data_IF_369469457246
#
_entry.id   IF_369469457246
#
_cell.length_a   1.000
_cell.length_b   1.000
_cell.length_c   1.000
_cell.angle_alpha   90.00
_cell.angle_beta   90.00
_cell.angle_gamma   90.00
#
_symmetry.space_group_name_H-M   'P 1'
#
loop_
_entity.id
_entity.type
_entity.pdbx_description
1 polymer ?
#
# COMPACT_ATOMS: atom_id res chain seq x y z
N UNK A 1 -26.98 40.91 -10.84
CA UNK A 1 -27.17 39.93 -11.26
C UNK A 1 -25.15 40.22 -10.64
N UNK A 2 -24.26 41.53 -10.80
CA UNK A 2 -23.00 41.32 -9.76
C UNK A 2 -23.23 41.58 -8.50
N UNK A 3 -23.89 42.19 -7.64
CA UNK A 3 -24.03 42.49 -6.35
C UNK A 3 -24.30 40.66 -5.43
N UNK A 4 -24.74 39.44 -6.61
CA UNK A 4 -24.79 38.16 -5.92
C UNK A 4 -23.59 37.64 -6.07
N UNK A 5 -22.39 37.94 -7.12
CA UNK A 5 -21.16 37.12 -7.37
C UNK A 5 -19.95 37.22 -6.24
N UNK A 6 -20.02 38.20 -5.74
CA UNK A 6 -19.30 38.56 -4.38
C UNK A 6 -19.67 37.57 -3.19
N UNK A 7 -20.60 37.61 -2.56
CA UNK A 7 -21.00 36.75 -1.75
C UNK A 7 -21.23 35.69 -1.94
N UNK A 8 -21.15 35.44 -3.33
CA UNK A 8 -21.69 33.59 -3.64
C UNK A 8 -19.79 33.04 -3.69
N UNK A 9 -19.09 34.05 -4.40
CA UNK A 9 -17.61 33.53 -4.21
C UNK A 9 -16.40 33.28 -2.66
N UNK A 10 -17.34 34.48 -1.83
CA UNK A 10 -16.54 34.25 -0.60
C UNK A 10 -17.17 33.23 0.16
N UNK A 11 -18.21 32.72 -0.14
CA UNK A 11 -19.09 31.54 0.88
C UNK A 11 -18.13 30.42 -0.15
N UNK A 12 -17.76 30.26 -1.16
CA UNK A 12 -16.97 28.78 -1.95
C UNK A 12 -15.69 28.88 -1.23
N UNK A 13 -14.95 30.55 -1.24
CA UNK A 13 -13.50 30.00 -0.47
C UNK A 13 -14.05 29.48 0.92
N UNK A 14 -15.01 29.91 1.77
CA UNK A 14 -15.04 29.99 3.18
C UNK A 14 -15.60 28.42 3.33
N UNK A 15 -16.20 27.81 2.42
CA UNK A 15 -16.80 26.15 2.66
C UNK A 15 -15.62 25.65 2.17
N UNK A 16 -14.27 25.79 1.21
CA UNK A 16 -13.11 24.98 1.07
C UNK A 16 -12.50 24.97 2.14
N UNK A 17 -12.24 26.68 2.84
CA UNK A 17 -11.32 26.82 3.87
C UNK A 17 -11.52 25.58 4.80
N UNK A 18 -12.76 25.87 5.55
CA UNK A 18 -13.29 24.97 6.21
C UNK A 18 -13.29 23.12 6.43
N UNK A 19 -13.46 22.87 5.07
CA UNK A 19 -13.44 21.64 4.46
C UNK A 19 -11.69 20.57 4.53
N UNK A 20 -10.96 21.84 4.59
CA UNK A 20 -9.16 21.78 4.46
C UNK A 20 -8.71 21.85 6.20
N UNK A 21 -9.33 22.32 6.87
CA UNK A 21 -9.15 22.75 8.67
C UNK A 21 -8.99 21.77 8.83
N UNK A 22 -9.77 20.63 9.10
CA UNK A 22 -9.64 19.33 9.90
C UNK A 22 -8.31 18.62 9.57
N UNK A 23 -8.63 18.65 7.98
CA UNK A 23 -7.13 17.65 7.81
C UNK A 23 -5.91 18.40 7.39
N UNK A 24 -5.79 19.33 7.80
CA UNK A 24 -4.39 20.46 7.96
C UNK A 24 -4.39 20.91 9.20
N UNK A 25 -5.36 20.98 10.07
CA UNK A 25 -4.69 21.43 11.33
C UNK A 25 -4.14 20.74 12.39
N UNK A 26 -5.11 19.35 12.44
CA UNK A 26 -4.34 18.59 13.50
C UNK A 26 -3.27 18.15 12.83
N UNK A 27 -2.88 17.76 11.95
CA UNK A 27 -1.01 17.63 11.43
C UNK A 27 -0.38 18.48 12.08
N UNK A 28 -0.62 19.95 12.35
CA UNK A 28 0.41 20.54 12.54
C UNK A 28 0.78 20.13 14.37
N UNK A 29 -0.25 19.74 14.60
CA UNK A 29 -0.89 19.29 15.93
C UNK A 29 0.26 18.30 16.96
N UNK A 30 0.72 17.20 15.29
CA UNK A 30 1.29 15.99 15.63
C UNK A 30 0.05 14.99 15.60
N UNK A 31 -1.06 15.26 15.09
CA UNK A 31 -2.00 13.77 14.96
C UNK A 31 -1.89 13.36 13.39
N UNK A 32 -1.99 12.07 13.41
CA UNK A 32 -1.70 11.17 12.11
C UNK A 32 -3.72 10.76 12.02
N UNK A 33 -3.71 10.96 10.55
CA UNK A 33 -4.80 10.75 10.02
C UNK A 33 -5.58 9.46 9.43
N UNK A 34 -6.39 8.87 9.58
CA UNK A 34 -7.03 7.79 9.19
C UNK A 34 -8.05 7.77 9.01
N UNK A 35 -8.59 6.88 7.35
CA UNK A 35 -10.28 6.70 6.77
C UNK A 35 -10.07 5.95 7.39
N UNK A 36 -11.62 5.52 8.19
CA UNK A 36 -12.36 4.11 8.63
C UNK A 36 -13.50 3.62 7.10
N UNK A 37 -12.69 2.41 6.93
CA UNK A 37 -13.29 2.19 5.81
C UNK A 37 -13.82 0.62 5.68
N UNK A 38 -13.92 -0.03 6.83
CA UNK A 38 -14.17 -1.13 7.55
C UNK A 38 -15.12 -1.06 8.64
N UNK A 39 -16.04 -1.82 9.09
CA UNK A 39 -17.23 -1.91 9.97
C UNK A 39 -16.95 -2.10 11.48
N UNK A 40 -15.87 -2.76 11.50
CA UNK A 40 -15.08 -3.88 12.13
C UNK A 40 -15.28 -2.54 14.25
N UNK A 41 -15.24 -1.54 14.14
CA UNK A 41 -15.40 -0.44 15.17
C UNK A 41 -16.96 0.30 15.49
N UNK A 42 -18.04 -0.59 14.85
CA UNK A 42 -19.12 -0.10 15.17
C UNK A 42 -19.59 -0.70 16.35
N UNK A 43 -20.20 0.33 16.91
CA UNK A 43 -21.17 1.72 16.78
C UNK A 43 -20.48 2.65 17.08
N UNK A 44 -18.79 2.49 17.62
CA UNK A 44 -18.46 3.33 18.18
C UNK A 44 -17.34 4.53 17.59
N UNK A 45 -17.06 3.86 16.08
CA UNK A 45 -16.67 4.51 14.93
C UNK A 45 -17.14 3.67 13.44
N UNK A 46 -18.05 4.92 13.52
CA UNK A 46 -18.73 4.41 11.80
C UNK A 46 -17.73 4.17 10.62
N UNK A 47 -17.93 3.47 9.37
CA UNK A 47 -17.19 3.35 8.48
C UNK A 47 -17.61 5.01 7.39
N UNK A 48 -16.67 5.10 7.18
CA UNK A 48 -16.34 7.04 6.81
C UNK A 48 -15.81 7.99 7.38
N UNK A 49 -15.60 7.29 8.67
CA UNK A 49 -15.12 8.44 9.63
C UNK A 49 -13.73 9.06 9.47
N UNK A 50 -12.61 9.89 9.32
CA UNK A 50 -11.75 9.85 9.95
C UNK A 50 -11.66 10.39 11.14
N UNK A 51 -10.25 9.46 11.48
CA UNK A 51 -9.76 9.03 12.83
C UNK A 51 -8.86 10.25 13.29
N UNK A 52 -8.53 10.26 14.31
CA UNK A 52 -7.08 11.54 14.61
C UNK A 52 -6.41 10.73 15.78
N UNK A 53 -5.69 10.62 15.18
CA UNK A 53 -4.36 9.45 16.40
C UNK A 53 -3.52 10.26 16.60
N UNK A 54 -3.31 10.25 18.02
CA UNK A 54 -1.67 10.90 18.70
C UNK A 54 -0.51 9.91 19.36
N UNK A 55 0.72 9.78 18.84
CA UNK A 55 1.58 8.97 19.23
C UNK A 55 1.03 8.83 20.95
N UNK A 56 1.72 7.59 21.43
CA UNK A 56 1.27 7.74 22.59
C UNK A 56 2.47 6.62 23.35
N UNK A 57 3.30 7.00 24.48
CA UNK A 57 3.92 5.78 25.49
C UNK A 57 3.37 4.70 25.43
N UNK A 58 4.65 3.10 25.53
CA UNK A 58 2.87 2.24 25.90
C UNK A 58 2.71 2.25 27.38
N UNK A 59 3.21 2.88 28.16
CA UNK A 59 2.72 3.15 29.39
C UNK A 59 1.39 4.04 30.06
N UNK A 60 1.42 4.79 28.55
CA UNK A 60 0.04 5.57 28.21
C UNK A 60 -0.77 4.66 27.71
N UNK A 61 -1.05 4.24 27.25
CA UNK A 61 -1.97 2.91 26.81
C UNK A 61 -2.55 2.34 27.82
N UNK A 62 -4.00 1.97 27.92
CA UNK A 62 -4.73 0.96 28.83
C UNK A 62 -5.96 0.51 27.72
N UNK A 63 -5.99 -1.11 28.65
CA UNK A 63 -7.39 -1.69 28.46
C UNK A 63 -8.83 -0.67 27.73
N UNK A 64 -9.39 -1.12 26.99
CA UNK A 64 -10.50 -0.05 26.11
C UNK A 64 -9.90 1.09 25.55
N UNK A 65 -8.36 1.41 25.71
CA UNK A 65 -8.16 2.48 24.54
C UNK A 65 -8.49 2.05 23.20
N UNK A 66 -8.51 2.46 22.10
CA UNK A 66 -8.53 2.39 20.62
C UNK A 66 -7.34 3.46 19.91
N UNK A 67 -6.50 2.44 19.54
CA UNK A 67 -5.54 2.40 19.16
C UNK A 67 -5.45 1.66 17.57
N UNK A 68 -4.41 3.08 16.85
CA UNK A 68 -4.07 2.51 15.86
C UNK A 68 -2.97 2.15 15.37
N UNK A 69 -2.49 1.03 15.03
CA UNK A 69 -1.28 0.04 14.57
C UNK A 69 -1.05 -0.39 13.37
N UNK A 70 0.22 -0.74 12.60
CA UNK A 70 0.53 -1.01 11.34
C UNK A 70 0.29 -2.89 11.75
N UNK A 71 -0.92 -3.62 10.47
CA UNK A 71 -0.74 -4.73 10.30
C UNK A 71 -0.31 -4.85 8.48
N UNK A 72 0.90 -5.59 8.90
CA UNK A 72 0.95 -5.55 7.33
C UNK A 72 1.66 -4.35 6.78
N UNK A 73 0.30 -4.51 5.24
CA UNK A 73 0.56 -2.75 4.83
C UNK A 73 -0.53 -2.39 5.15
N UNK A 74 -1.55 -2.26 5.94
CA UNK A 74 -2.62 -1.23 6.46
C UNK A 74 -2.76 -0.70 7.60
N UNK A 75 -3.32 -0.15 8.29
CA UNK A 75 -2.94 0.82 9.53
C UNK A 75 -4.83 -0.29 10.05
N UNK A 76 -4.77 -0.66 10.76
CA UNK A 76 -6.16 -1.06 12.05
C UNK A 76 -6.68 -0.34 13.11
N UNK A 77 -7.48 -0.13 12.94
CA UNK A 77 -8.13 0.68 14.13
C UNK A 77 -8.98 -0.08 15.02
N UNK A 78 -8.25 -0.58 16.56
CA UNK A 78 -8.67 -1.28 17.60
C UNK A 78 -8.82 -1.18 18.75
N UNK A 79 -9.41 -1.87 19.40
CA UNK A 79 -9.39 -1.76 20.76
C UNK A 79 -8.85 -2.44 21.91
N UNK A 80 -8.35 -2.54 22.55
CA UNK A 80 -7.12 -2.77 23.29
C UNK A 80 -8.17 -3.78 24.40
N UNK A 81 -8.18 -5.28 24.63
CA UNK A 81 -8.67 -6.16 25.43
C UNK A 81 -7.61 -6.47 26.66
N UNK A 82 -6.62 -6.54 26.30
CA UNK A 82 -5.47 -6.86 27.06
C UNK A 82 -4.04 -6.50 27.05
N UNK A 83 -3.11 -6.74 27.95
CA UNK A 83 -1.84 -5.56 27.75
C UNK A 83 -1.06 -6.63 28.60
N UNK A 84 -0.30 -7.05 27.73
CA UNK A 84 1.01 -8.35 28.32
C UNK A 84 2.44 -6.85 28.27
N UNK A 85 2.36 -6.67 29.94
CA UNK A 85 3.95 -5.77 30.24
C UNK A 85 5.10 -6.20 30.01
N UNK A 86 5.43 -7.49 30.00
CA UNK A 86 6.13 -8.34 29.79
C UNK A 86 6.70 -8.25 28.91
N UNK A 87 6.23 -8.66 27.79
CA UNK A 87 6.36 -8.52 26.37
C UNK A 87 6.59 -7.57 25.32
N UNK A 88 5.64 -6.60 26.16
CA UNK A 88 5.20 -5.20 25.40
C UNK A 88 4.22 -5.64 24.29
N UNK A 89 3.34 -6.50 24.28
CA UNK A 89 2.09 -6.90 23.76
C UNK A 89 1.06 -6.55 23.97
N UNK A 90 0.13 -6.02 22.90
CA UNK A 90 -1.23 -5.76 23.19
C UNK A 90 -2.22 -6.65 22.12
N UNK A 91 -3.36 -7.40 23.37
CA UNK A 91 -4.51 -8.26 22.64
C UNK A 91 -5.78 -6.83 21.87
N UNK A 92 -6.25 -7.04 20.49
CA UNK A 92 -7.06 -5.81 20.38
C UNK A 92 -8.54 -6.81 19.83
N UNK A 93 -9.48 -5.78 19.83
CA UNK A 93 -10.65 -6.52 19.06
C UNK A 93 -11.14 -5.13 18.52
N UNK A 94 -11.57 -5.41 17.64
CA UNK A 94 -12.76 -4.39 16.46
C UNK A 94 -14.25 -4.67 17.85
N UNK A 95 -14.93 -3.12 17.60
CA UNK A 95 -15.95 -3.10 18.48
C UNK A 95 -17.37 -4.36 18.19
N UNK A 96 -17.24 -4.11 16.63
CA UNK A 96 -18.35 -5.22 16.20
C UNK A 96 -17.93 -6.68 16.42
N UNK A 97 -16.78 -7.44 16.09
CA UNK A 97 -15.90 -8.84 16.06
C UNK A 97 -16.55 -9.33 17.40
N UNK A 98 -16.92 -10.84 17.01
CA UNK A 98 -16.76 -11.97 17.93
C UNK A 98 -15.99 -11.83 19.46
N UNK A 99 -14.76 -12.39 18.48
CA UNK A 99 -14.02 -12.76 19.35
C UNK A 99 -13.07 -11.53 19.50
N UNK A 100 -11.41 -11.20 20.26
CA UNK A 100 -10.30 -10.77 19.97
C UNK A 100 -9.67 -11.16 18.46
N UNK A 101 -9.07 -10.37 18.48
CA UNK A 101 -7.57 -10.56 17.45
C UNK A 101 -6.78 -11.92 17.51
N UNK A 102 -6.69 -12.29 15.94
CA UNK A 102 -5.82 -13.64 15.96
C UNK A 102 -4.23 -13.33 16.89
N UNK A 103 -3.94 -12.29 16.08
CA UNK A 103 -2.44 -11.81 16.49
C UNK A 103 -2.36 -10.57 17.11
N UNK A 104 -1.16 -10.58 18.24
CA UNK A 104 -0.88 -9.81 19.14
C UNK A 104 -0.42 -8.68 18.58
N UNK A 105 -0.27 -7.56 19.04
CA UNK A 105 0.36 -6.12 18.27
C UNK A 105 1.27 -5.75 19.23
N UNK A 106 2.26 -6.03 18.84
CA UNK A 106 3.55 -5.03 19.11
C UNK A 106 3.18 -3.99 19.85
N UNK A 107 3.84 -3.30 20.93
CA UNK A 107 4.26 -2.00 20.98
C UNK A 107 4.90 -1.45 19.89
N UNK A 108 5.35 -1.76 19.10
CA UNK A 108 7.03 -1.20 18.29
C UNK A 108 5.60 -0.72 16.90
N UNK A 109 4.59 -1.46 16.80
CA UNK A 109 3.56 -1.45 15.44
C UNK A 109 2.72 -0.47 15.58
N UNK A 110 2.44 -0.50 17.03
CA UNK A 110 1.54 0.63 17.64
C UNK A 110 2.17 2.31 17.06
N UNK A 111 0.83 2.86 15.85
CA UNK A 111 1.23 4.33 15.39
C UNK A 111 0.65 5.29 16.78
N UNK A 112 -0.60 5.06 17.20
CA UNK A 112 -0.81 5.58 18.67
C UNK A 112 -2.17 5.63 18.89
N UNK A 113 -2.62 6.33 20.38
CA UNK A 113 -4.25 6.08 20.82
C UNK A 113 -4.95 7.31 19.75
N UNK A 114 -5.56 6.63 19.45
CA UNK A 114 -6.95 7.57 18.73
C UNK A 114 -7.77 8.15 19.43
N UNK A 115 -7.64 9.85 19.40
CA UNK A 115 -8.12 10.67 20.80
C UNK A 115 -10.06 11.23 20.48
N UNK A 116 -10.06 10.88 18.95
CA UNK A 116 -10.93 11.95 18.56
C UNK A 116 -11.51 11.24 16.98
N UNK A 117 -12.95 11.60 16.49
CA UNK A 117 -12.89 11.16 14.85
C UNK A 117 -13.62 11.52 14.71
N UNK A 118 -14.19 12.21 13.34
CA UNK A 118 -15.09 12.50 12.84
C UNK A 118 -16.08 12.18 11.50
N UNK A 119 -17.44 11.75 11.71
CA UNK A 119 -18.18 10.85 10.83
C UNK A 119 -17.95 11.92 9.74
N UNK A 120 -18.61 10.92 8.26
CA UNK A 120 -18.43 11.33 7.18
C UNK A 120 -16.99 11.91 5.95
N UNK A 121 -16.19 12.63 7.43
CA UNK A 121 -15.41 13.53 6.82
C UNK A 121 -14.14 12.24 6.08
N UNK A 122 -14.48 11.04 6.26
CA UNK A 122 -13.27 10.05 5.49
C UNK A 122 -13.64 10.03 4.12
N UNK A 123 -14.94 10.58 3.86
CA UNK A 123 -15.17 10.29 2.30
C UNK A 123 -14.79 11.83 1.52
N UNK A 124 -14.56 13.01 2.21
CA UNK A 124 -13.98 14.21 1.78
C UNK A 124 -12.50 14.07 1.71
N UNK A 125 -12.00 13.63 2.98
CA UNK A 125 -10.68 13.25 3.11
C UNK A 125 -9.74 12.33 1.71
N UNK A 126 -10.62 11.15 1.18
CA UNK A 126 -10.17 10.73 0.48
C UNK A 126 -10.70 10.97 -1.19
N UNK A 127 -12.00 11.84 -1.48
CA UNK A 127 -11.91 12.77 -2.69
C UNK A 127 -10.68 13.52 -2.52
N UNK A 128 -10.00 14.29 -1.38
CA UNK A 128 -9.02 15.73 -1.52
C UNK A 128 -7.74 15.17 -1.35
N UNK A 129 -7.95 13.41 -1.08
CA UNK A 129 -6.49 12.42 -1.54
C UNK A 129 -6.03 12.48 -2.93
N UNK A 130 -7.14 12.02 -3.81
CA UNK A 130 -7.19 11.77 -5.59
C UNK A 130 -6.80 13.29 -6.05
N UNK A 131 -6.11 13.09 -7.07
CA UNK A 131 -5.59 14.18 -8.10
C UNK A 131 -6.57 14.71 -8.82
N UNK A 132 -7.88 14.24 -8.78
CA UNK A 132 -8.95 14.98 -9.61
C UNK A 132 -9.43 15.94 -8.91
N UNK A 133 -9.66 14.98 -7.28
CA UNK A 133 -10.59 16.06 -5.94
C UNK A 133 -9.70 17.11 -6.24
N UNK A 134 -8.53 16.94 -6.09
CA UNK A 134 -7.46 18.23 -5.44
C UNK A 134 -7.46 19.18 -6.71
N UNK A 135 -7.49 18.71 -8.13
CA UNK A 135 -7.68 19.66 -8.94
C UNK A 135 -9.17 20.83 -8.83
N UNK A 136 -10.13 19.29 -8.26
CA UNK A 136 -11.43 20.19 -8.52
C UNK A 136 -11.41 21.47 -7.45
N UNK A 137 -11.09 20.78 -6.18
CA UNK A 137 -10.55 22.32 -4.90
C UNK A 137 -10.73 22.93 -5.34
N UNK A 138 -9.06 23.19 -6.39
CA UNK A 138 -8.31 24.32 -6.54
C UNK A 138 -9.16 25.31 -7.90
N UNK A 139 -9.83 24.40 -8.46
CA UNK A 139 -10.76 24.92 -9.82
C UNK A 139 -11.77 25.78 -9.12
N UNK A 140 -12.36 24.99 -7.72
CA UNK A 140 -13.80 25.66 -7.06
C UNK A 140 -13.31 26.84 -6.44
N UNK A 141 -11.95 26.71 -6.40
CA UNK A 141 -11.41 27.89 -5.13
C UNK A 141 -10.65 29.26 -6.17
N UNK A 142 -10.59 29.05 -7.50
CA UNK A 142 -9.95 29.92 -8.31
C UNK A 142 -11.44 30.72 -8.97
N UNK A 143 -12.78 29.25 -9.14
CA UNK A 143 -14.18 30.21 -9.19
C UNK A 143 -14.38 31.02 -8.12
N UNK A 144 -14.17 30.43 -7.17
CA UNK A 144 -14.72 31.39 -5.85
C UNK A 144 -14.16 32.91 -5.70
N UNK A 145 -12.79 32.73 -6.28
CA UNK A 145 -11.66 33.63 -6.46
C UNK A 145 -11.89 34.72 -7.10
N UNK A 146 -12.56 34.43 -8.39
CA UNK A 146 -12.99 35.20 -9.72
C UNK A 146 -14.44 35.98 -9.74
N UNK A 147 -15.43 34.72 -9.00
CA UNK A 147 -16.64 35.77 -8.14
C UNK A 147 -16.29 36.48 -7.45
N UNK A 148 -15.32 36.49 -6.76
CA UNK A 148 -15.12 38.05 -5.01
C UNK A 148 -14.66 38.81 -6.36
N UNK A 149 -13.56 38.70 -6.77
CA UNK A 149 -12.90 39.79 -7.86
C UNK A 149 -14.15 40.58 -8.61
N UNK A 150 -14.97 39.95 -9.43
CA UNK A 150 -15.76 40.37 -10.64
C UNK A 150 -16.94 41.10 -9.89
N UNK A 151 -16.89 41.21 -8.42
CA UNK A 151 -18.27 41.38 -7.78
C UNK A 151 -17.59 42.86 -7.01
N UNK A 152 -16.29 42.65 -6.96
CA UNK A 152 -15.40 44.50 -7.20
C UNK A 152 -15.41 45.39 -7.80
N UNK A 153 -15.59 45.37 -8.96
CA UNK A 153 -15.57 46.00 -10.30
C UNK A 153 -16.84 46.93 -10.96
N UNK A 154 -17.04 48.43 -9.77
CA UNK A 154 -18.30 48.63 -10.23
C UNK A 154 -18.79 49.15 -9.07
N UNK A 155 -18.89 49.86 -7.76
CA UNK A 155 -19.09 50.94 -7.06
C UNK A 155 -18.59 52.28 -7.26
N UNK A 156 -17.80 52.51 -7.74
CA UNK A 156 -17.29 54.18 -7.77
C UNK A 156 -18.50 54.53 -8.85
N UNK A 157 -19.29 55.92 -7.81
CA UNK A 157 -20.91 56.09 -8.24
C UNK A 157 -21.50 56.67 -7.15
N UNK A 158 -21.38 58.32 -6.58
CA UNK A 158 -21.60 59.12 -6.15
C UNK A 158 -23.09 59.03 -4.58
N UNK A 159 -22.75 59.68 -3.92
CA UNK A 159 -23.17 59.75 -2.87
C UNK A 159 -24.58 59.42 -2.09
N UNK A 160 -23.96 58.85 -0.53
CA UNK A 160 -24.34 59.78 0.67
C UNK A 160 -23.93 59.35 1.28
N UNK A 161 -24.09 60.48 3.09
CA UNK A 161 -23.19 60.13 4.39
C UNK A 161 -24.34 59.02 5.13
N UNK A 162 -24.05 57.90 5.16
CA UNK A 162 -24.53 57.36 6.48
C UNK A 162 -23.18 56.19 6.88
N UNK A 163 -22.85 56.27 8.47
CA UNK A 163 -21.83 56.00 9.28
C UNK A 163 -22.07 54.39 8.86
N UNK A 164 -21.63 53.44 7.86
CA UNK A 164 -21.53 52.29 8.39
C UNK A 164 -20.62 51.66 8.64
N UNK A 165 -20.43 50.78 9.95
CA UNK A 165 -19.50 50.05 10.37
C UNK A 165 -18.66 49.12 9.75
N UNK A 166 -17.11 49.97 9.35
CA UNK A 166 -16.55 49.05 7.97
C UNK A 166 -16.04 47.90 9.21
N UNK A 167 -16.56 46.49 8.81
CA UNK A 167 -16.13 45.11 8.73
C UNK A 167 -14.84 45.13 7.79
N UNK A 168 -13.85 45.68 8.65
CA UNK A 168 -12.53 44.58 7.99
C UNK A 168 -12.94 42.49 7.52
N UNK A 169 -13.12 42.62 6.25
CA UNK A 169 -12.80 41.90 5.59
C UNK A 169 -11.28 41.57 5.41
N UNK A 170 -11.05 40.13 4.90
CA UNK A 170 -9.52 40.08 5.07
C UNK A 170 -9.08 40.46 3.89
N UNK A 171 -8.04 40.97 3.51
CA UNK A 171 -7.42 41.29 2.55
C UNK A 171 -7.49 40.04 1.43
N UNK A 172 -8.04 40.30 0.36
CA UNK A 172 -7.91 39.37 -0.81
C UNK A 172 -6.11 39.44 -1.14
N UNK A 173 -5.43 40.00 -0.86
CA UNK A 173 -4.05 40.01 -1.16
C UNK A 173 -3.10 38.70 -0.18
N UNK A 174 -4.01 38.22 1.17
CA UNK A 174 -4.14 37.82 2.08
C UNK A 174 -4.29 36.16 1.83
N UNK A 175 -5.50 36.23 1.43
CA UNK A 175 -6.18 34.87 0.47
C UNK A 175 -5.56 34.59 -0.24
N UNK A 176 -4.94 35.13 -1.32
CA UNK A 176 -4.24 34.73 -2.38
C UNK A 176 -2.86 33.96 -2.34
N UNK A 177 -1.95 35.01 -1.58
CA UNK A 177 -0.66 34.77 -0.85
C UNK A 177 -0.78 32.69 0.01
N UNK A 178 -1.78 32.68 0.84
CA UNK A 178 -2.36 31.33 1.42
C UNK A 178 -2.73 30.52 0.15
N UNK A 179 -3.61 30.72 -0.43
CA UNK A 179 -3.97 30.21 -2.03
C UNK A 179 -2.88 29.36 -2.48
N UNK A 180 -1.47 30.46 -2.94
CA UNK A 180 -0.57 30.22 -3.32
C UNK A 180 0.64 29.32 -2.81
N UNK A 181 0.44 29.70 -1.64
CA UNK A 181 1.44 28.99 -0.60
C UNK A 181 1.11 27.05 -0.27
N UNK A 182 -0.64 27.23 -0.34
CA UNK A 182 -1.00 25.88 -0.52
C UNK A 182 -0.36 25.28 -1.58
N UNK A 183 -0.83 25.96 -2.81
CA UNK A 183 -0.30 24.85 -4.35
C UNK A 183 1.03 24.56 -4.31
N UNK A 184 2.09 25.31 -4.25
CA UNK A 184 3.31 25.50 -3.58
C UNK A 184 3.79 24.09 -2.78
N UNK A 185 3.27 24.10 -2.05
CA UNK A 185 3.24 23.06 -0.91
C UNK A 185 2.45 21.59 -1.46
N UNK A 186 2.12 21.65 -2.28
CA UNK A 186 1.22 20.50 -2.84
C UNK A 186 1.60 20.00 -4.15
N UNK A 187 2.40 21.04 -4.61
CA UNK A 187 3.33 20.82 -6.23
C UNK A 187 4.23 20.17 -5.37
N UNK A 188 5.59 20.28 -4.54
CA UNK A 188 6.50 19.81 -4.02
C UNK A 188 6.14 18.86 -3.44
N UNK A 189 4.95 18.80 -2.39
CA UNK A 189 4.89 17.01 -2.16
C UNK A 189 4.78 16.11 -3.18
N UNK A 190 3.87 16.59 -4.56
CA UNK A 190 4.11 15.73 -5.60
C UNK A 190 5.16 15.55 -5.88
N UNK A 191 5.86 16.40 -6.27
CA UNK A 191 7.23 16.55 -6.74
C UNK A 191 8.39 15.30 -6.19
N UNK A 192 8.12 15.28 -4.60
CA UNK A 192 8.69 14.66 -3.55
C UNK A 192 8.37 13.39 -3.55
N UNK A 193 7.19 12.68 -3.98
CA UNK A 193 6.08 11.28 -3.94
C UNK A 193 7.23 10.56 -5.36
N UNK A 194 7.02 11.61 -6.73
CA UNK A 194 7.46 11.03 -7.86
C UNK A 194 8.91 10.97 -8.08
N UNK A 195 9.61 11.51 -7.19
CA UNK A 195 11.05 11.24 -7.04
C UNK A 195 11.27 10.27 -6.45
N UNK A 196 10.62 10.13 -5.41
CA UNK A 196 10.60 8.32 -4.80
C UNK A 196 10.06 7.51 -5.55
N UNK A 197 9.69 7.42 -6.27
CA UNK A 197 8.92 6.10 -7.01
C UNK A 197 10.37 6.19 -8.54
N UNK A 198 10.68 7.39 -9.01
CA UNK A 198 11.62 7.28 -9.71
C UNK A 198 13.27 6.60 -9.46
N UNK A 199 13.46 7.22 -7.80
CA UNK A 199 14.51 6.54 -7.04
C UNK A 199 14.75 5.04 -7.23
N UNK A 200 13.59 4.59 -6.50
CA UNK A 200 13.45 3.08 -6.37
C UNK A 200 13.67 2.12 -7.58
N UNK A 201 12.62 2.81 -8.37
CA UNK A 201 12.71 1.91 -10.00
C UNK A 201 14.32 2.04 -10.52
N UNK A 202 14.96 3.43 -10.48
CA UNK A 202 16.14 3.31 -11.17
C UNK A 202 17.33 2.16 -10.08
N UNK A 203 17.18 2.19 -8.83
CA UNK A 203 17.76 1.27 -8.46
C UNK A 203 17.43 -0.46 -8.89
N UNK A 204 16.39 -0.87 -9.07
CA UNK A 204 15.96 -1.66 -9.70
C UNK A 204 16.35 -2.20 -10.22
N UNK A 205 16.60 -1.29 -11.63
CA UNK A 205 17.00 -1.55 -13.11
C UNK A 205 18.34 -1.30 -13.29
N UNK A 206 19.20 -0.59 -12.36
CA UNK A 206 20.14 -0.64 -12.18
C UNK A 206 21.02 -2.01 -12.07
N UNK A 207 20.29 -2.88 -11.08
CA UNK A 207 20.34 -4.08 -9.72
C UNK A 207 20.01 -5.28 -11.31
N UNK A 208 19.08 -4.90 -12.04
CA UNK A 208 18.93 -6.30 -13.44
C UNK A 208 19.91 -5.58 -14.50
N UNK A 209 20.80 -4.21 -14.48
CA UNK A 209 21.57 -4.20 -15.89
C UNK A 209 22.46 -4.52 -15.72
N UNK A 210 23.22 -4.89 -14.06
CA UNK A 210 24.38 -4.80 -13.86
C UNK A 210 24.45 -6.66 -13.19
N UNK A 211 23.75 -7.18 -12.36
CA UNK A 211 23.76 -8.20 -11.95
C UNK A 211 23.20 -9.19 -13.04
N UNK A 212 22.30 -8.79 -13.90
CA UNK A 212 21.54 -10.17 -14.79
C UNK A 212 21.99 -9.92 -16.38
N UNK A 213 22.05 -11.17 -16.76
CA UNK A 213 21.76 -11.59 -18.51
C UNK A 213 20.95 -12.01 -18.88
N UNK A 214 19.97 -11.64 -19.99
CA UNK A 214 19.49 -11.46 -20.45
C UNK A 214 19.69 -12.47 -21.81
N UNK A 215 19.25 -13.52 -22.25
CA UNK A 215 19.72 -14.52 -23.13
C UNK A 215 19.29 -13.46 -24.48
N UNK A 216 19.96 -13.53 -25.74
CA UNK A 216 18.71 -12.56 -26.91
C UNK A 216 17.96 -13.29 -27.30
N UNK A 217 17.17 -12.15 -27.64
CA UNK A 217 15.62 -12.68 -27.87
C UNK A 217 15.55 -13.61 -29.20
N UNK A 218 16.44 -14.24 -29.88
CA UNK A 218 16.70 -14.77 -30.89
C UNK A 218 16.59 -16.20 -30.79
N UNK A 219 17.30 -16.73 -29.33
CA UNK A 219 17.86 -18.05 -28.96
C UNK A 219 16.82 -18.99 -28.74
N UNK A 220 16.80 -20.07 -29.72
CA UNK A 220 15.93 -21.31 -29.59
C UNK A 220 16.60 -21.95 -27.86
N UNK A 221 16.34 -20.78 -27.02
CA UNK A 221 16.96 -21.19 -25.65
C UNK A 221 15.97 -22.53 -24.59
N UNK A 222 16.63 -23.00 -23.76
CA UNK A 222 15.83 -23.59 -22.49
C UNK A 222 15.35 -22.15 -21.54
N UNK A 223 14.17 -22.76 -20.82
CA UNK A 223 13.99 -22.04 -20.17
C UNK A 223 14.60 -21.00 -19.44
N UNK A 224 15.78 -22.18 -18.86
CA UNK A 224 16.77 -21.86 -17.98
C UNK A 224 17.71 -20.69 -18.44
N UNK A 225 18.00 -20.53 -19.58
CA UNK A 225 18.93 -19.91 -20.56
C UNK A 225 18.54 -18.16 -20.43
N UNK A 226 16.69 -18.18 -20.11
CA UNK A 226 16.45 -16.45 -20.42
C UNK A 226 17.08 -15.49 -19.42
N UNK A 227 17.08 -15.94 -18.24
CA UNK A 227 18.21 -15.10 -17.45
C UNK A 227 19.11 -15.82 -16.41
N UNK A 228 20.38 -15.67 -16.44
CA UNK A 228 20.93 -15.59 -15.81
C UNK A 228 21.74 -14.25 -14.76
N UNK A 229 22.29 -14.74 -13.20
CA UNK A 229 22.13 -13.78 -12.17
C UNK A 229 23.56 -14.11 -11.18
N UNK A 230 24.23 -12.93 -11.42
CA UNK A 230 25.07 -12.94 -10.32
C UNK A 230 24.66 -12.65 -8.31
N UNK A 231 24.03 -13.65 -8.09
CA UNK A 231 23.56 -13.44 -7.14
C UNK A 231 24.70 -13.56 -5.89
N UNK A 232 26.20 -13.76 -6.36
CA UNK A 232 27.07 -13.80 -5.07
C UNK A 232 27.70 -12.47 -5.11
N UNK A 233 27.32 -11.95 -6.08
CA UNK A 233 27.95 -10.03 -6.12
C UNK A 233 26.50 -9.80 -5.99
N UNK A 234 25.63 -9.76 -5.92
CA UNK A 234 24.19 -8.94 -4.83
C UNK A 234 24.13 -9.37 -3.51
N UNK A 235 25.12 -10.92 -2.93
CA UNK A 235 25.12 -11.03 -1.31
C UNK A 235 26.47 -10.31 -1.04
N UNK A 236 27.26 -9.79 -1.63
CA UNK A 236 28.25 -8.90 -1.45
C UNK A 236 27.67 -7.31 -1.02
N UNK A 237 26.37 -7.23 -1.77
CA UNK A 237 26.12 -5.31 -1.48
C UNK A 237 25.35 -5.89 -0.06
N UNK A 238 23.98 -7.13 -0.06
CA UNK A 238 23.58 -7.23 1.32
C UNK A 238 23.42 -8.60 1.57
N UNK A 239 24.18 -9.52 2.39
CA UNK A 239 24.05 -11.11 2.68
C UNK A 239 22.86 -11.30 2.66
N UNK A 240 21.67 -10.87 3.20
CA UNK A 240 20.34 -11.19 3.21
C UNK A 240 19.34 -11.33 1.79
N UNK A 241 20.21 -11.04 0.76
CA UNK A 241 19.96 -12.01 -0.85
C UNK A 241 19.80 -13.25 -0.93
N UNK A 242 18.52 -14.06 -0.76
CA UNK A 242 18.27 -15.16 -0.92
C UNK A 242 17.84 -15.88 -2.60
N UNK A 243 18.21 -15.07 -3.21
CA UNK A 243 17.05 -15.64 -4.27
C UNK A 243 16.93 -13.96 -5.33
N UNK A 244 16.58 -14.56 -6.89
CA UNK A 244 16.20 -13.79 -7.59
C UNK A 244 14.83 -14.33 -7.94
N UNK A 245 13.74 -13.31 -8.31
CA UNK A 245 12.60 -13.96 -8.89
C UNK A 245 12.57 -12.96 -10.06
N UNK A 246 12.07 -14.25 -10.86
CA UNK A 246 11.92 -13.64 -12.53
C UNK A 246 10.34 -14.15 -13.04
N UNK A 247 10.03 -13.48 -13.10
CA UNK A 247 8.23 -13.55 -14.12
C UNK A 247 8.46 -13.88 -15.30
N UNK A 248 8.13 -14.40 -16.05
CA UNK A 248 8.89 -14.86 -17.65
C UNK A 248 7.58 -14.02 -18.39
N UNK A 249 8.29 -13.24 -19.44
CA UNK A 249 7.50 -12.86 -20.62
C UNK A 249 7.35 -11.07 -20.01
N UNK A 250 7.52 -11.09 -18.83
CA UNK A 250 7.17 -9.77 -17.41
C UNK A 250 8.75 -8.70 -17.40
N UNK A 251 8.33 -7.85 -17.17
CA UNK A 251 9.51 -6.98 -16.35
C UNK A 251 9.66 -7.26 -14.54
N UNK A 252 8.67 -8.26 -14.35
CA UNK A 252 9.28 -8.86 -12.61
C UNK A 252 10.51 -9.28 -12.68
N UNK A 253 11.10 -8.86 -12.17
CA UNK A 253 12.70 -9.37 -12.58
C UNK A 253 13.55 -8.44 -11.01
N UNK A 254 13.59 -8.86 -9.59
CA UNK A 254 13.86 -8.48 -8.45
C UNK A 254 15.04 -9.72 -7.94
N UNK A 255 15.34 -8.60 -7.24
CA UNK A 255 16.27 -9.37 -5.50
C UNK A 255 15.12 -9.88 -4.76
N UNK A 256 15.11 -11.25 -4.03
CA UNK A 256 14.78 -11.80 -2.45
C UNK A 256 15.29 -11.63 -1.89
N UNK A 257 14.77 -10.94 -0.95
CA UNK A 257 15.48 -10.55 0.62
C UNK A 257 14.88 -11.44 1.69
N UNK A 258 15.58 -11.56 2.57
CA UNK A 258 14.85 -12.37 3.72
C UNK A 258 15.37 -11.76 5.14
N UNK A 259 14.85 -12.04 6.19
CA UNK A 259 15.14 -11.18 7.26
C UNK A 259 14.41 -11.73 8.66
N UNK A 260 13.83 -12.58 8.05
CA UNK A 260 13.35 -13.53 9.25
C UNK A 260 12.21 -12.70 10.30
N UNK A 261 11.89 -11.66 9.40
CA UNK A 261 10.13 -10.99 9.66
C UNK A 261 9.92 -10.26 7.94
N UNK A 262 8.37 -9.79 8.51
CA UNK A 262 7.80 -9.68 7.30
C UNK A 262 7.87 -7.83 7.22
N UNK A 263 8.74 -7.07 8.23
CA UNK A 263 8.43 -5.79 8.44
C UNK A 263 9.87 -4.93 7.28
N UNK A 264 11.08 -5.46 7.63
CA UNK A 264 11.72 -5.26 7.31
C UNK A 264 12.14 -4.50 5.87
N UNK A 265 12.15 -5.39 5.28
CA UNK A 265 11.97 -5.21 3.58
C UNK A 265 10.54 -4.64 3.13
N UNK A 266 9.77 -4.66 3.72
CA UNK A 266 8.18 -3.59 3.46
C UNK A 266 8.36 -2.72 3.02
N UNK A 267 10.09 -1.85 3.62
CA UNK A 267 10.15 -0.52 2.41
C UNK A 267 11.72 -0.01 2.81
N UNK A 268 12.49 -0.91 2.80
CA UNK A 268 13.81 -1.05 2.84
C UNK A 268 14.26 -1.77 0.96
N UNK A 269 14.74 -1.01 0.62
CA UNK A 269 15.76 -1.47 -0.76
C UNK A 269 16.64 -2.30 -0.27
N UNK A 270 17.60 -3.04 -1.06
CA UNK A 270 18.74 -3.80 -1.07
C UNK A 270 19.60 -3.54 -0.22
N UNK A 271 20.02 -2.07 -0.31
CA UNK A 271 20.98 -1.45 0.72
C UNK A 271 20.42 -0.31 2.17
N UNK A 272 19.31 -1.09 2.13
CA UNK A 272 18.66 -0.88 3.79
C UNK A 272 17.95 0.28 3.75
N UNK A 273 18.03 1.09 2.45
CA UNK A 273 17.88 2.98 2.77
C UNK A 273 16.07 2.78 2.44
N UNK A 274 15.71 3.32 3.13
CA UNK A 274 14.08 3.68 3.13
C UNK A 274 13.39 4.01 1.47
N UNK A 275 12.19 3.24 1.45
CA UNK A 275 11.71 3.43 -0.08
C UNK A 275 10.75 2.35 0.17
N UNK A 276 9.59 4.02 -0.64
CA UNK A 276 8.08 3.38 -0.47
C UNK A 276 7.57 2.12 -1.15
N UNK A 277 8.29 1.68 -2.39
CA UNK A 277 8.49 0.15 -2.71
C UNK A 277 8.79 -0.77 -2.10
N UNK A 278 9.43 -0.82 -1.41
CA UNK A 278 9.98 -1.64 -0.15
C UNK A 278 11.17 -2.86 -1.48
N UNK A 279 11.49 -3.95 -1.21
CA UNK A 279 11.77 -5.00 -1.92
C UNK A 279 10.91 -6.16 -2.21
N UNK A 280 11.50 -6.91 -2.90
CA UNK A 280 10.51 -8.38 -2.89
C UNK A 280 11.10 -9.10 -1.99
N UNK A 281 10.15 -9.95 -1.10
CA UNK A 281 10.50 -10.19 0.17
C UNK A 281 10.09 -11.72 0.73
N UNK A 282 11.06 -12.89 1.05
CA UNK A 282 10.40 -14.00 1.69
C UNK A 282 9.69 -13.96 2.89
N UNK A 283 8.64 -14.36 3.08
CA UNK A 283 8.07 -14.77 4.47
C UNK A 283 8.76 -15.13 6.04
N UNK A 284 8.56 -14.52 6.92
CA UNK A 284 9.63 -14.54 8.31
C UNK A 284 9.82 -16.32 8.69
N UNK A 285 8.90 -17.31 8.48
CA UNK A 285 8.61 -18.08 9.29
C UNK A 285 9.24 -19.07 8.14
N UNK A 286 9.34 -18.59 6.97
CA UNK A 286 9.90 -19.48 6.21
C UNK A 286 11.04 -19.79 6.16
N UNK A 287 12.10 -21.16 5.38
CA UNK A 287 13.41 -21.57 5.85
C UNK A 287 14.33 -20.74 4.50
N UNK A 288 15.32 -19.75 4.56
CA UNK A 288 16.05 -19.27 3.71
C UNK A 288 16.51 -20.16 2.17
N UNK A 289 16.13 -21.31 2.77
CA UNK A 289 16.84 -22.39 1.96
C UNK A 289 15.83 -22.91 1.14
N UNK A 290 14.63 -22.30 0.85
CA UNK A 290 13.69 -23.02 0.03
C UNK A 290 13.53 -24.35 0.39
N UNK A 291 13.69 -25.41 1.57
CA UNK A 291 13.17 -26.30 1.83
C UNK A 291 11.67 -26.68 2.10
N UNK A 292 10.91 -25.92 2.34
CA UNK A 292 9.58 -25.72 2.69
C UNK A 292 8.58 -25.95 1.67
N UNK A 293 7.66 -26.75 2.00
CA UNK A 293 6.57 -27.19 0.75
C UNK A 293 6.06 -26.06 0.26
N UNK A 294 5.86 -25.20 1.34
CA UNK A 294 5.08 -23.88 0.65
C UNK A 294 5.80 -22.85 0.98
N UNK A 295 6.16 -21.77 0.02
CA UNK A 295 6.75 -20.78 0.18
C UNK A 295 6.12 -19.27 0.16
N UNK A 296 5.88 -18.16 1.27
CA UNK A 296 5.54 -16.88 0.68
C UNK A 296 6.47 -15.93 0.28
N UNK A 297 6.44 -15.18 -1.01
CA UNK A 297 7.13 -13.92 -1.73
C UNK A 297 5.88 -12.75 -1.35
N UNK A 298 6.37 -11.65 -0.76
CA UNK A 298 5.70 -10.73 -0.77
C UNK A 298 6.60 -9.45 -1.28
N UNK A 299 5.53 -8.52 -2.21
CA UNK A 299 5.95 -7.35 -2.97
C UNK A 299 4.83 -6.29 -3.24
N UNK A 300 4.78 -5.12 -2.99
CA UNK A 300 4.27 -4.49 -3.04
C UNK A 300 3.48 -4.57 -4.53
N UNK A 301 1.87 -3.82 -4.26
CA UNK A 301 1.06 -3.06 -5.69
C UNK A 301 1.26 -2.09 -6.28
N UNK A 302 2.27 -1.58 -6.91
CA UNK A 302 2.70 -0.20 -7.14
C UNK A 302 2.15 0.71 -8.37
N UNK A 303 1.61 1.70 -8.01
CA UNK A 303 0.64 2.76 -9.17
C UNK A 303 1.80 2.69 -10.72
N UNK A 304 2.94 2.08 -10.62
CA UNK A 304 3.62 2.66 -11.40
C UNK A 304 3.55 1.45 -12.32
N UNK A 305 3.12 0.30 -11.63
CA UNK A 305 3.00 -0.99 -12.24
C UNK A 305 4.62 -2.06 -11.87
N UNK A 306 5.47 -1.03 -11.21
CA UNK A 306 6.60 -1.96 -10.76
C UNK A 306 6.11 -3.39 -9.22
N UNK A 307 7.49 -3.35 -9.27
CA UNK A 307 7.50 -4.79 -8.05
C UNK A 307 6.12 -5.48 -8.63
N UNK A 308 5.58 -5.96 -7.90
CA UNK A 308 3.81 -6.67 -7.93
C UNK A 308 3.10 -5.74 -8.77
N UNK A 309 3.16 -4.71 -9.05
CA UNK A 309 2.21 -4.04 -9.93
C UNK A 309 1.65 -4.62 -10.84
N UNK A 310 2.05 -5.20 -11.87
CA UNK A 310 1.92 -6.35 -12.92
C UNK A 310 1.08 -7.30 -12.49
N UNK A 311 0.92 -8.03 -11.46
CA UNK A 311 0.00 -9.14 -10.79
C UNK A 311 -1.08 -8.86 -11.15
N UNK A 312 -2.10 -7.85 -11.26
CA UNK A 312 -3.31 -7.57 -11.32
C UNK A 312 -3.57 -7.94 -12.77
N UNK A 313 -2.44 -8.10 -13.43
CA UNK A 313 -3.10 -8.08 -15.13
C UNK A 313 -3.38 -9.88 -14.66
N UNK A 314 -3.25 -10.73 -14.14
CA UNK A 314 -3.61 -12.01 -14.18
C UNK A 314 -5.67 -11.63 -14.19
N UNK A 315 -5.80 -10.89 -13.79
CA UNK A 315 -7.29 -10.68 -13.35
C UNK A 315 -8.06 -9.44 -14.59
N UNK A 316 -7.41 -8.76 -15.57
CA UNK A 316 -7.82 -7.85 -15.90
C UNK A 316 -7.84 -7.73 -17.20
N UNK A 317 -6.74 -8.51 -17.67
CA UNK A 317 -6.21 -8.51 -19.12
C UNK A 317 -6.62 -10.42 -19.46
N UNK A 318 -7.08 -10.59 -20.41
CA UNK A 318 -7.73 -12.11 -20.51
C UNK A 318 -6.84 -13.33 -21.31
N UNK A 319 -5.24 -12.86 -21.50
CA UNK A 319 -4.87 -12.93 -22.40
C UNK A 319 -3.47 -13.25 -21.34
N UNK A 320 -3.23 -12.59 -20.78
CA UNK A 320 -2.33 -12.53 -19.37
C UNK A 320 -1.75 -13.46 -18.85
N UNK A 321 -2.92 -14.64 -18.83
CA UNK A 321 -2.75 -15.68 -17.72
C UNK A 321 -1.84 -16.76 -19.14
N UNK A 322 -2.23 -16.42 -20.67
CA UNK A 322 -2.17 -17.66 -21.40
C UNK A 322 -0.28 -17.04 -21.67
N UNK A 323 -0.01 -15.84 -21.30
CA UNK A 323 1.45 -15.47 -21.90
C UNK A 323 2.44 -15.68 -21.09
N UNK A 324 1.73 -15.72 -19.71
CA UNK A 324 2.43 -15.61 -18.46
C UNK A 324 2.40 -16.35 -17.47
N UNK A 325 2.58 -18.07 -17.98
CA UNK A 325 2.30 -19.03 -17.11
C UNK A 325 3.18 -19.27 -16.17
N UNK A 326 4.34 -18.70 -15.99
CA UNK A 326 5.28 -19.55 -15.51
C UNK A 326 6.64 -18.28 -14.37
N UNK A 327 6.70 -18.31 -13.81
CA UNK A 327 8.31 -17.83 -13.12
C UNK A 327 8.99 -18.84 -12.65
N UNK A 328 10.13 -18.03 -12.54
CA UNK A 328 11.63 -18.41 -12.00
C UNK A 328 12.57 -17.94 -10.75
N UNK A 329 12.44 -18.42 -10.06
CA UNK A 329 13.32 -18.47 -8.54
C UNK A 329 14.93 -18.80 -8.92
N UNK A 330 15.71 -18.05 -8.93
CA UNK A 330 17.18 -18.27 -9.43
C UNK A 330 17.98 -17.92 -8.22
N UNK A 331 18.61 -18.69 -7.62
CA UNK A 331 19.45 -19.21 -6.39
C UNK A 331 21.09 -19.61 -6.42
N UNK A 332 21.79 -19.60 -5.73
CA UNK A 332 23.02 -19.89 -5.66
C UNK A 332 23.51 -20.89 -6.12
N UNK A 333 22.66 -21.66 -5.84
CA UNK A 333 22.19 -23.62 -6.35
C UNK A 333 21.70 -23.90 -7.72
N UNK A 334 21.02 -23.15 -8.23
CA UNK A 334 20.30 -23.25 -9.40
C UNK A 334 19.18 -22.42 -9.54
N UNK A 335 18.19 -22.88 -10.56
CA UNK A 335 16.96 -22.41 -11.51
C UNK A 335 15.94 -23.48 -10.65
N UNK A 336 14.45 -22.67 -10.63
CA UNK A 336 13.69 -23.53 -10.20
C UNK A 336 12.22 -22.83 -10.70
N UNK A 337 12.02 -23.54 -11.83
CA UNK A 337 10.91 -22.89 -12.45
C UNK A 337 9.41 -23.64 -12.17
N UNK A 338 8.02 -22.67 -11.66
CA UNK A 338 7.37 -22.92 -11.34
C UNK A 338 5.86 -22.57 -12.55
N UNK A 339 4.81 -23.34 -12.84
CA UNK A 339 4.26 -23.12 -13.25
C UNK A 339 2.68 -22.92 -12.66
N UNK A 340 2.37 -21.99 -13.14
CA UNK A 340 1.16 -20.97 -12.05
C UNK A 340 -0.30 -22.23 -12.46
N UNK A 341 -0.87 -21.98 -11.53
CA UNK A 341 -1.78 -22.79 -11.47
C UNK A 341 -3.11 -22.48 -10.47
N UNK A 342 -2.96 -21.28 -9.87
CA UNK A 342 -3.96 -20.86 -9.47
C UNK A 342 -3.72 -19.35 -9.08
N UNK A 343 -4.86 -18.57 -8.99
CA UNK A 343 -4.71 -16.73 -8.53
C UNK A 343 -6.10 -16.35 -7.90
N UNK A 344 -6.08 -15.40 -7.29
CA UNK A 344 -7.29 -14.88 -6.98
C UNK A 344 -7.04 -13.67 -5.47
N UNK A 345 -7.83 -13.14 -5.08
CA UNK A 345 -7.91 -12.12 -4.13
C UNK A 345 -8.49 -12.75 -2.95
N UNK A 346 -7.89 -12.51 -1.88
CA UNK A 346 -7.84 -13.16 -0.78
C UNK A 346 -7.91 -12.07 0.50
N UNK A 347 -8.06 -12.19 1.97
CA UNK A 347 -8.42 -11.19 2.70
C UNK A 347 -6.49 -11.25 3.63
N UNK A 348 -6.08 -10.15 3.79
CA UNK A 348 -5.24 -10.21 5.04
C UNK A 348 -4.81 -11.05 5.81
N UNK A 349 -4.45 -12.27 6.64
CA UNK A 349 -4.19 -13.41 7.66
C UNK A 349 -4.97 -14.48 7.21
N UNK A 350 -5.50 -14.20 6.03
CA UNK A 350 -6.00 -15.52 5.34
C UNK A 350 -5.64 -17.07 5.73
N UNK A 351 -6.40 -17.98 5.29
CA UNK A 351 -5.95 -19.53 5.73
C UNK A 351 -4.39 -19.32 4.25
N UNK A 352 -4.32 -18.65 3.23
CA UNK A 352 -3.44 -18.96 2.23
C UNK A 352 -2.21 -18.55 2.91
N UNK A 353 -1.95 -17.75 3.61
CA UNK A 353 -0.69 -17.46 4.46
C UNK A 353 0.05 -18.62 5.60
N UNK A 354 -0.38 -19.67 5.62
CA UNK A 354 -0.50 -20.80 6.72
C UNK A 354 1.06 -21.30 6.42
N UNK A 355 2.15 -21.14 6.84
CA UNK A 355 3.19 -21.69 7.02
C UNK A 355 3.92 -21.60 8.47
N UNK A 356 4.93 -23.17 8.47
CA UNK A 356 5.19 -23.88 7.59
C UNK A 356 4.37 -25.16 6.84
N UNK A 357 4.64 -25.82 6.04
CA UNK A 357 3.71 -26.93 5.63
C UNK A 357 4.40 -28.10 5.49
N UNK A 358 3.93 -29.15 5.65
CA UNK A 358 5.32 -30.73 5.17
C UNK A 358 4.39 -31.49 4.09
N UNK A 359 4.93 -32.08 3.60
CA UNK A 359 4.22 -33.00 2.80
C UNK A 359 3.40 -34.08 3.36
N UNK A 360 2.15 -33.51 3.48
CA UNK A 360 1.07 -34.61 3.86
C UNK A 360 -0.30 -33.89 4.09
N UNK A 361 -1.22 -34.87 4.14
CA UNK A 361 -2.73 -34.94 3.43
C UNK A 361 -3.51 -33.33 3.91
N UNK A 362 -2.82 -32.75 4.90
CA UNK A 362 -2.96 -31.20 5.46
C UNK A 362 -2.80 -30.48 4.07
N UNK A 363 -1.72 -30.17 3.86
CA UNK A 363 -0.98 -29.56 2.65
C UNK A 363 -1.66 -30.21 1.62
N UNK A 364 -1.87 -31.60 1.00
CA UNK A 364 -3.20 -31.65 -0.27
C UNK A 364 -4.36 -30.93 0.00
N UNK A 365 -5.17 -30.96 1.03
CA UNK A 365 -6.10 -29.85 1.29
C UNK A 365 -6.02 -29.10 1.11
N UNK A 366 -4.73 -28.41 1.56
CA UNK A 366 -4.63 -26.69 1.44
C UNK A 366 -4.10 -26.84 -0.57
N UNK A 367 -3.96 -27.23 -0.83
CA UNK A 367 -3.68 -27.29 -2.48
C UNK A 367 -5.04 -27.14 -2.81
N UNK A 368 -5.62 -27.91 -2.58
CA UNK A 368 -7.36 -28.55 -3.55
C UNK A 368 -7.60 -27.11 -2.82
N UNK A 369 -7.68 -26.20 -1.90
CA UNK A 369 -8.49 -25.02 -1.39
C UNK A 369 -8.06 -24.01 -2.37
N UNK A 370 -6.48 -24.00 -2.64
CA UNK A 370 -6.05 -22.65 -3.77
C UNK A 370 -6.85 -22.86 -4.91
N UNK A 371 -6.68 -24.17 -5.70
CA UNK A 371 -7.14 -25.26 -6.84
C UNK A 371 -8.64 -24.24 -6.67
N UNK A 372 -9.76 -24.55 -5.73
CA UNK A 372 -10.84 -24.19 -5.72
C UNK A 372 -11.38 -23.03 -5.99
N UNK A 373 -10.51 -22.10 -5.23
CA UNK A 373 -10.76 -20.47 -5.06
C UNK A 373 -10.15 -19.60 -6.38
N UNK A 374 -9.80 -20.81 -7.78
CA UNK A 374 -8.68 -19.66 -8.60
C UNK A 374 -9.45 -19.06 -9.40
N UNK A 375 -9.08 -18.21 -10.19
CA UNK A 375 -9.68 -17.37 -10.84
C UNK A 375 -9.75 -18.28 -12.67
N UNK A 376 -8.56 -18.91 -12.55
CA UNK A 376 -8.14 -19.92 -13.70
C UNK A 376 -8.14 -21.58 -13.80
N UNK A 377 -8.80 -21.73 -14.16
CA UNK A 377 -8.68 -23.49 -14.40
C UNK A 377 -7.26 -23.93 -15.33
N UNK A 378 -6.35 -24.35 -14.73
CA UNK A 378 -5.10 -24.95 -14.74
C UNK A 378 -5.24 -26.45 -15.76
N UNK A 379 -4.60 -27.14 -16.11
CA UNK A 379 -4.56 -28.69 -16.37
C UNK A 379 -3.68 -29.15 -15.82
N UNK A 380 -2.52 -28.01 -14.89
CA UNK A 380 -1.37 -28.72 -14.11
C UNK A 380 -2.73 -29.01 -12.97
N UNK A 381 -3.53 -28.39 -11.95
CA UNK A 381 -4.08 -28.80 -11.32
C UNK A 381 -4.58 -30.20 -11.16
N UNK A 382 -4.56 -31.03 -11.30
CA UNK A 382 -4.75 -32.53 -11.37
C UNK A 382 -3.75 -33.28 -11.05
N UNK A 383 -2.37 -33.30 -11.16
CA UNK A 383 -1.52 -33.30 -11.11
C UNK A 383 -0.44 -32.68 -9.85
N UNK A 384 -0.82 -32.13 -8.86
CA UNK A 384 -0.13 -31.68 -7.76
C UNK A 384 -0.18 -32.62 -7.23
N UNK A 385 0.92 -32.71 -6.39
CA UNK A 385 0.45 -33.70 -4.79
C UNK A 385 1.23 -32.90 -3.66
N UNK A 386 1.09 -33.59 -2.74
CA UNK A 386 1.58 -33.11 -1.27
C UNK A 386 2.95 -32.85 -1.52
N UNK A 387 3.47 -34.09 -1.89
CA UNK A 387 5.07 -33.97 -2.26
C UNK A 387 5.48 -32.75 -3.06
N UNK A 388 4.77 -32.13 -4.19
CA UNK A 388 5.08 -30.64 -4.83
C UNK A 388 5.37 -29.50 -3.87
N UNK A 389 6.47 -28.03 -4.22
CA UNK A 389 6.71 -27.31 -3.57
C UNK A 389 5.34 -26.11 -4.61
N UNK A 390 4.92 -25.47 -3.68
CA UNK A 390 3.99 -24.52 -3.80
C UNK A 390 5.17 -23.16 -3.52
N UNK A 391 5.24 -22.47 -4.18
CA UNK A 391 5.00 -20.49 -4.28
C UNK A 391 4.09 -19.31 -3.85
N UNK A 392 3.77 -18.99 -3.55
CA UNK A 392 2.64 -17.62 -3.67
C UNK A 392 3.28 -16.47 -3.50
N UNK A 393 3.24 -15.60 -4.66
CA UNK A 393 3.66 -14.61 -4.89
C UNK A 393 2.26 -13.95 -4.06
N UNK A 394 2.33 -12.77 -3.54
CA UNK A 394 1.32 -12.14 -2.29
C UNK A 394 1.59 -10.78 -3.02
N UNK A 395 0.93 -10.05 -3.49
CA UNK A 395 0.56 -8.23 -2.72
C UNK A 395 -0.92 -7.66 -2.81
N UNK A 396 -0.82 -6.03 -2.46
CA UNK A 396 -1.96 -5.56 -2.28
C UNK A 396 -3.01 -5.67 -3.34
N UNK A 397 -4.17 -5.69 -2.88
CA UNK A 397 -5.29 -5.53 -3.95
C UNK A 397 -6.23 -3.90 -3.42
N UNK A 398 -6.39 -3.52 -4.51
CA UNK A 398 -7.13 -1.99 -4.46
C UNK A 398 -8.09 -1.92 -3.46
N UNK A 399 -8.89 -2.75 -3.26
CA UNK A 399 -9.96 -3.20 -1.82
C UNK A 399 -9.34 -3.59 -0.52
N UNK A 400 -8.57 -3.19 0.16
CA UNK A 400 -7.77 -4.27 0.84
C UNK A 400 -7.38 -5.48 1.12
N UNK A 401 -7.94 -6.02 0.37
CA UNK A 401 -7.91 -7.48 -0.04
C UNK A 401 -6.41 -7.65 -0.48
N UNK A 402 -6.00 -8.57 -0.32
CA UNK A 402 -4.48 -9.14 -1.17
C UNK A 402 -5.07 -10.10 -2.47
N UNK A 403 -4.11 -10.03 -3.64
CA UNK A 403 -4.10 -10.63 -4.49
C UNK A 403 -2.81 -11.65 -5.02
N UNK A 404 -3.08 -12.94 -4.85
CA UNK A 404 -2.40 -14.19 -4.63
C UNK A 404 -2.36 -14.47 -5.99
N UNK A 405 -1.07 -15.15 -6.46
CA UNK A 405 -0.53 -16.31 -7.59
C UNK A 405 0.16 -16.93 -6.89
N UNK A 406 -0.25 -18.29 -7.59
CA UNK A 406 0.61 -19.56 -6.76
C UNK A 406 1.06 -20.48 -7.94
N UNK A 407 2.58 -20.45 -7.95
CA UNK A 407 2.87 -21.31 -8.71
C UNK A 407 3.60 -23.07 -7.80
N UNK A 408 3.18 -24.11 -8.73
CA UNK A 408 3.67 -25.21 -8.71
C UNK A 408 5.40 -25.35 -9.10
N UNK A 409 5.89 -25.82 -8.57
CA UNK A 409 7.57 -26.73 -9.13
C UNK A 409 7.35 -27.45 -9.78
N UNK A 410 7.66 -27.12 -11.39
CA UNK A 410 7.73 -27.88 -12.82
C UNK A 410 8.99 -28.31 -12.80
N UNK A 411 10.28 -27.28 -13.11
CA UNK A 411 11.40 -28.38 -13.61
C UNK A 411 12.28 -27.43 -12.58
N UNK A 412 13.45 -28.10 -12.76
CA UNK A 412 14.89 -27.61 -12.43
C UNK A 412 16.29 -27.56 -13.25
N UNK A 413 16.61 -26.79 -12.85
CA UNK A 413 17.97 -26.72 -13.38
C UNK A 413 19.54 -26.36 -12.14
N UNK A 414 20.74 -27.54 -12.67
CA UNK A 414 21.97 -26.95 -11.12
C UNK A 414 21.02 -27.31 -9.42
N UNK A 415 20.17 -28.29 -9.41
CA UNK A 415 20.04 -28.56 -8.18
C UNK A 415 20.60 -29.87 -7.32
#
# INVERSE_FOLDING_TARGET
MKKMLKPLGNLIIALIIIACIPLAVPKLLGFSEFNVISGSMEPAISVGSLVYVKPADFNELSEKDVIAYEAGASVVTHRIVEIDKEQLLFTTKGDANGSADFMPVAYTNVIGKVIFHIPVLGYVAAILAETLGKIGAALLLLVGLLLSNLGDNNIEGKHSENRAVKRHGIDPKIILALGLLIVFSSIGGIIYIYSGYQKSEKIYENLQANYTTVAAAEAEGQWYDELDVDIASLQKINPQVIGWLYVEGTDISYPIMFSGDDEKYLRRTIDNEYAKAGSIFLEGFNYSDWSDSHNIIYGHNMRNLSMFGKLKYYKSDDDYYEEHKYFQIITSDGKRRYEIFSYFDTEPGSWVYTVPFYPDDEYKDYINQLVSHSYVKSERTSQISETDQVVTLSTCSASEMRFTVHGVLCDTQGL
#
